data_IF_895949016752
#
_entry.id   IF_895949016752
#
_cell.length_a   1.000
_cell.length_b   1.000
_cell.length_c   1.000
_cell.angle_alpha   90.00
_cell.angle_beta   90.00
_cell.angle_gamma   90.00
#
_symmetry.space_group_name_H-M   'P 1'
#
loop_
_entity.id
_entity.type
_entity.pdbx_description
1 polymer ?
#
# COMPACT_ATOMS: atom_id res chain seq x y z
N UNK A 1 0.31 -0.22 -0.76
CA UNK A 1 1.16 0.88 -0.86
C UNK A 1 2.21 1.63 -0.01
N UNK A 2 3.39 2.13 -0.73
CA UNK A 2 3.95 2.59 -0.02
C UNK A 2 3.30 3.94 0.70
N UNK A 3 3.71 4.50 1.84
CA UNK A 3 3.09 5.56 2.76
C UNK A 3 3.15 6.81 1.63
N UNK A 4 4.69 6.90 1.23
CA UNK A 4 4.72 8.03 0.43
C UNK A 4 3.87 8.29 -0.85
N UNK A 5 3.57 7.21 -1.26
CA UNK A 5 2.13 7.11 -2.21
C UNK A 5 0.44 7.75 -1.63
N UNK A 6 0.71 6.87 -0.73
CA UNK A 6 -0.49 7.41 0.19
C UNK A 6 -0.93 9.00 0.37
N UNK A 7 0.24 9.45 0.98
CA UNK A 7 0.23 10.95 1.09
C UNK A 7 0.16 12.03 0.04
N UNK A 8 0.75 11.51 -1.20
CA UNK A 8 0.70 12.08 -2.80
C UNK A 8 -1.15 11.46 -3.12
N UNK A 9 -2.08 10.72 -2.78
CA UNK A 9 -3.64 10.86 -3.15
C UNK A 9 -4.17 12.02 -3.31
N UNK A 10 -5.30 11.92 -4.05
CA UNK A 10 -6.15 13.37 -3.70
C UNK A 10 -6.65 13.62 -2.73
N UNK A 11 -6.62 14.93 -1.78
CA UNK A 11 -7.25 14.80 -0.92
C UNK A 11 -6.87 14.47 0.71
N UNK A 12 -5.27 13.68 0.68
CA UNK A 12 -5.32 13.06 1.72
C UNK A 12 -4.83 14.15 2.62
N UNK A 13 -4.32 15.32 2.24
CA UNK A 13 -4.11 16.70 2.96
C UNK A 13 -4.86 16.75 3.44
N UNK A 14 -6.36 16.79 3.15
CA UNK A 14 -7.88 17.74 3.54
C UNK A 14 -8.20 17.28 4.89
N UNK A 15 -7.51 15.38 4.96
CA UNK A 15 -8.09 14.90 5.55
C UNK A 15 -7.83 15.35 7.19
N UNK A 16 -8.56 14.84 8.95
CA UNK A 16 -8.23 15.07 9.84
C UNK A 16 -6.69 14.56 9.89
N UNK A 17 -5.77 14.63 11.00
CA UNK A 17 -5.05 13.52 11.25
C UNK A 17 -5.02 11.80 11.87
N UNK A 18 -6.11 12.08 12.43
CA UNK A 18 -6.96 10.84 12.83
C UNK A 18 -6.97 10.05 11.55
N UNK A 19 -7.29 10.82 10.52
CA UNK A 19 -8.02 9.89 9.32
C UNK A 19 -6.87 9.45 8.74
N UNK A 20 -5.97 10.30 8.52
CA UNK A 20 -4.69 10.38 7.75
C UNK A 20 -4.62 8.90 7.95
N UNK A 21 -4.16 9.20 9.41
CA UNK A 21 -3.54 7.78 10.41
C UNK A 21 -4.06 6.22 10.00
N UNK A 22 -5.61 6.58 9.91
CA UNK A 22 -6.64 5.55 9.85
C UNK A 22 -6.20 5.12 8.51
N UNK A 23 -6.43 6.13 7.27
CA UNK A 23 -6.02 5.52 6.02
C UNK A 23 -4.80 5.07 5.84
N UNK A 24 -3.83 5.33 6.00
CA UNK A 24 -2.25 4.48 6.11
C UNK A 24 -2.18 2.89 6.73
N UNK A 25 -2.94 3.28 7.80
CA UNK A 25 -3.04 1.85 8.79
C UNK A 25 -4.58 1.09 8.16
N UNK A 26 -4.93 1.36 6.75
CA UNK A 26 -6.11 0.54 6.47
C UNK A 26 -5.78 -1.13 5.84
N UNK A 27 -6.30 -2.09 6.64
CA UNK A 27 -6.56 -3.43 6.36
C UNK A 27 -6.12 -3.80 5.21
N UNK A 28 -6.65 -3.30 3.92
CA UNK A 28 -6.18 -3.52 2.71
C UNK A 28 -5.11 -3.32 1.68
N UNK A 29 -4.37 -2.60 2.67
CA UNK A 29 -3.09 -2.05 2.71
C UNK A 29 -1.84 -2.85 3.16
N UNK A 30 -2.23 -4.28 4.16
CA UNK A 30 -1.36 -4.91 4.78
C UNK A 30 -1.19 -6.10 3.75
N UNK A 31 0.01 -6.19 3.24
CA UNK A 31 0.88 -7.00 2.65
C UNK A 31 0.87 -8.65 3.08
N UNK A 32 0.68 -8.88 4.30
CA UNK A 32 1.06 -10.12 4.93
C UNK A 32 2.71 -10.36 4.88
N UNK A 33 3.23 -9.48 4.74
CA UNK A 33 4.64 -9.97 4.49
C UNK A 33 5.57 -9.61 5.40
N UNK A 34 6.08 -11.10 5.86
CA UNK A 34 7.22 -10.97 7.29
C UNK A 34 7.82 -9.90 7.11
N UNK A 35 8.68 -9.52 8.53
CA UNK A 35 9.28 -8.51 8.71
C UNK A 35 10.60 -8.09 8.02
N UNK A 36 11.54 -8.88 7.73
CA UNK A 36 12.78 -8.57 6.93
C UNK A 36 12.25 -9.07 5.42
N UNK A 37 11.32 -9.46 4.72
CA UNK A 37 10.30 -9.02 3.49
C UNK A 37 10.07 -7.75 2.99
N UNK A 38 9.33 -7.30 4.22
CA UNK A 38 9.29 -5.69 4.46
C UNK A 38 10.33 -5.13 4.32
N UNK A 39 11.15 -4.79 5.07
CA UNK A 39 12.04 -4.09 5.16
C UNK A 39 12.90 -3.99 4.23
N UNK A 40 13.36 -5.40 3.45
CA UNK A 40 13.84 -5.45 1.89
C UNK A 40 13.41 -5.26 0.83
N UNK A 41 12.12 -4.98 1.30
CA UNK A 41 10.95 -4.20 -0.11
C UNK A 41 11.03 -2.85 0.05
N UNK A 42 11.07 -2.18 0.74
CA UNK A 42 11.03 -0.94 1.47
C UNK A 42 10.27 -0.13 0.67
N UNK A 43 10.46 0.92 0.51
CA UNK A 43 9.15 1.96 -0.01
C UNK A 43 8.82 1.74 -1.64
N UNK A 44 9.47 0.70 -1.96
CA UNK A 44 9.14 -0.08 -3.59
C UNK A 44 7.54 0.18 -3.30
N UNK A 45 7.21 -0.04 -5.00
CA UNK A 45 5.37 -0.39 -4.88
C UNK A 45 5.98 -2.31 -5.79
N UNK A 46 5.21 -3.27 -5.01
CA UNK A 46 5.05 -4.47 -5.76
C UNK A 46 5.70 -4.84 -6.58
N UNK A 47 5.37 -4.10 -7.81
CA UNK A 47 5.23 -4.08 -9.31
C UNK A 47 6.90 -3.73 -9.44
N UNK A 48 7.60 -3.00 -8.97
CA UNK A 48 9.01 -2.73 -9.10
C UNK A 48 9.86 -3.33 -7.94
N UNK A 49 9.90 -4.35 -6.93
CA UNK A 49 10.49 -5.02 -6.14
C UNK A 49 10.63 -6.69 -6.97
N UNK A 50 11.60 -7.13 -7.42
CA UNK A 50 11.83 -8.09 -7.79
C UNK A 50 12.30 -9.42 -7.00
N UNK A 51 12.44 -9.05 -5.56
CA UNK A 51 12.55 -10.04 -4.69
C UNK A 51 13.86 -9.53 -3.27
N UNK A 52 13.80 -10.24 -2.43
CA UNK A 52 14.32 -10.70 -1.34
C UNK A 52 15.83 -9.95 -1.61
N UNK A 53 17.15 -8.89 -1.48
CA UNK A 53 18.42 -9.31 -1.35
C UNK A 53 19.10 -10.52 -1.00
N UNK A 54 18.66 -11.07 0.51
CA UNK A 54 18.91 -12.35 0.71
C UNK A 54 18.41 -13.64 0.08
N UNK A 55 17.20 -13.79 -0.09
CA UNK A 55 16.32 -14.77 -0.15
C UNK A 55 16.05 -15.23 -1.58
N UNK A 56 16.55 -14.14 -2.46
CA UNK A 56 16.28 -14.44 -3.65
C UNK A 56 14.85 -13.64 -4.43
N UNK A 57 14.72 -14.32 -6.00
CA UNK A 57 13.58 -13.36 -6.59
C UNK A 57 12.27 -14.20 -6.26
N UNK A 58 11.26 -13.29 -6.47
CA UNK A 58 10.04 -13.27 -5.78
C UNK A 58 9.24 -14.43 -6.97
N UNK A 59 8.62 -15.70 -6.69
CA UNK A 59 7.78 -16.39 -7.49
C UNK A 59 6.78 -15.49 -8.41
N UNK A 60 6.41 -15.73 -9.40
CA UNK A 60 6.01 -15.31 -10.33
C UNK A 60 4.47 -15.03 -9.99
N UNK A 61 3.89 -16.12 -9.38
CA UNK A 61 2.67 -16.26 -8.92
C UNK A 61 2.61 -15.53 -7.48
N UNK A 62 3.69 -15.25 -6.49
CA UNK A 62 3.43 -14.67 -5.40
C UNK A 62 3.46 -12.71 -6.00
N UNK A 63 4.10 -12.72 -7.03
CA UNK A 63 4.67 -11.14 -7.40
C UNK A 63 2.78 -11.12 -8.10
N UNK A 64 2.39 -11.66 -8.62
CA UNK A 64 0.93 -11.17 -9.33
C UNK A 64 -0.24 -11.42 -8.20
N UNK A 65 0.12 -12.64 -7.18
CA UNK A 65 -0.96 -12.13 -6.03
C UNK A 65 -1.20 -10.98 -5.46
N UNK A 66 0.51 -10.40 -4.97
CA UNK A 66 0.92 -9.14 -4.64
C UNK A 66 0.38 -7.91 -5.20
N UNK A 67 0.49 -8.17 -6.67
CA UNK A 67 0.07 -7.28 -7.31
C UNK A 67 -1.29 -6.51 -7.06
N UNK A 68 -2.14 -7.74 -7.48
CA UNK A 68 -3.67 -7.82 -7.13
C UNK A 68 -3.93 -7.34 -5.65
N UNK A 69 -3.11 -7.35 -4.81
CA UNK A 69 -3.24 -6.90 -3.18
C UNK A 69 -3.03 -5.10 -3.50
N UNK A 70 -2.07 -4.98 -3.73
CA UNK A 70 -1.32 -3.19 -4.27
C UNK A 70 -2.63 -2.61 -5.04
N UNK A 71 -3.22 -3.26 -6.06
CA UNK A 71 -4.22 -2.61 -6.69
C UNK A 71 -5.54 -2.29 -6.01
N UNK A 72 -5.90 -3.74 -5.20
CA UNK A 72 -7.38 -3.22 -4.10
C UNK A 72 -7.14 -2.19 -3.06
N UNK A 73 -5.95 -2.31 -3.07
CA UNK A 73 -5.17 -1.18 -1.75
C UNK A 73 -5.66 -0.11 -2.36
N UNK A 74 -4.72 0.51 -3.32
CA UNK A 74 -5.40 1.44 -4.25
C UNK A 74 -6.57 2.23 -4.28
N UNK A 75 -7.49 0.97 -4.56
CA UNK A 75 -8.62 1.48 -4.74
C UNK A 75 -9.54 1.59 -3.38
N UNK A 76 -9.07 0.86 -2.46
CA UNK A 76 -9.61 0.90 -1.02
C UNK A 76 -9.07 2.26 -0.39
N UNK A 77 -8.03 2.43 -0.72
CA UNK A 77 -7.70 3.65 0.05
C UNK A 77 -8.18 5.15 -0.87
N UNK A 78 -8.45 5.15 -1.71
CA UNK A 78 -8.65 6.30 -3.14
C UNK A 78 -10.48 6.06 -2.38
N UNK A 79 -11.00 5.62 -2.22
CA UNK A 79 -12.33 5.59 -1.76
C UNK A 79 -12.45 5.66 -0.29
N UNK A 80 -11.53 5.25 0.79
CA UNK A 80 -11.74 5.85 2.07
C UNK A 80 -11.48 7.34 2.30
N UNK A 81 -10.58 8.07 1.35
CA UNK A 81 -10.31 9.26 1.34
C UNK A 81 -11.63 10.32 0.87
N UNK A 82 -12.15 9.96 -0.08
CA UNK A 82 -12.97 10.11 -0.49
C UNK A 82 -13.92 10.32 -0.09
N UNK A 83 -14.87 8.98 1.15
CA UNK A 83 -15.51 8.70 1.69
C UNK A 83 -15.72 9.84 2.85
N UNK A 84 -14.44 10.12 3.64
CA UNK A 84 -14.66 11.10 4.82
C UNK A 84 -14.29 12.79 4.31
N UNK A 85 -14.10 13.09 3.03
CA UNK A 85 -14.55 13.85 2.37
C UNK A 85 -15.56 14.25 2.52
N UNK A 86 -16.48 13.71 2.05
CA UNK A 86 -18.30 13.23 1.90
C UNK A 86 -18.42 13.40 0.18
N UNK A 87 -17.29 13.47 -0.60
CA UNK A 87 -17.62 13.11 -1.84
C UNK A 87 -17.81 11.55 -2.30
N UNK A 88 -19.20 11.78 -2.82
CA UNK A 88 -19.70 10.72 -3.16
C UNK A 88 -19.42 10.59 -4.84
#
# INVERSE_FOLDING_TARGET
MPLKEITEQSGFDQLSFEDQKAIANLEENFMGLGKQTNASKGAKPISAWSGHSKLGAIAEEAQQFLNQKDEAARAAIAKAISERLGKK
#
